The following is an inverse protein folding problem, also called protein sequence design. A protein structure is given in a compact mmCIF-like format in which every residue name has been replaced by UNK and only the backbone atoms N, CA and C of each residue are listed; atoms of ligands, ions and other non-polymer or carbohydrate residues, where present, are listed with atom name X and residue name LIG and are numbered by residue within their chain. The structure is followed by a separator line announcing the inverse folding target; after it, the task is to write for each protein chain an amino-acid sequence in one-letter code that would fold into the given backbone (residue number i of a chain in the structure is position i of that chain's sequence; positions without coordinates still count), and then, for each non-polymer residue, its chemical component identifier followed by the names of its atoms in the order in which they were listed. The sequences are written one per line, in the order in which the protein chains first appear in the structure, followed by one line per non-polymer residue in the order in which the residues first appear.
data_IF_067651511009
#
_entry.id   IF_067651511009
#
_cell.length_a   1.000
_cell.length_b   1.000
_cell.length_c   1.000
_cell.angle_alpha   90.00
_cell.angle_beta   90.00
_cell.angle_gamma   90.00
#
_symmetry.space_group_name_H-M   'P 1'
#
loop_
_entity.id
_entity.type
_entity.pdbx_description
1 polymer ?
#
# COMPACT_ATOMS: atom_id res chain seq x y z
N UNK A 1 -23.24 1.13 29.96
CA UNK A 1 -23.67 0.21 29.41
C UNK A 1 -22.27 -0.14 28.09
N UNK A 2 -21.05 -0.73 28.15
CA UNK A 2 -20.74 -1.30 28.99
C UNK A 2 -18.89 -2.18 29.14
N UNK A 3 -19.13 -2.57 30.00
CA UNK A 3 -16.92 -2.55 29.97
C UNK A 3 -16.48 -4.34 29.20
N UNK A 4 -15.38 -4.05 29.08
CA UNK A 4 -14.82 -5.54 29.03
C UNK A 4 -14.88 -6.71 28.15
N UNK A 5 -13.83 -6.68 27.75
CA UNK A 5 -13.12 -8.75 26.85
C UNK A 5 -12.79 -8.69 25.73
N UNK A 6 -12.16 -8.11 24.77
CA UNK A 6 -11.10 -9.28 24.09
C UNK A 6 -9.66 -9.01 24.19
N UNK A 7 -9.71 -9.52 25.30
CA UNK A 7 -8.40 -10.40 25.35
C UNK A 7 -8.47 -11.68 25.72
N UNK A 8 -7.65 -13.02 24.71
CA UNK A 8 -7.58 -14.08 25.17
C UNK A 8 -8.90 -15.02 24.27
N UNK A 9 -7.82 -14.85 22.96
CA UNK A 9 -7.40 -16.95 22.31
C UNK A 9 -6.75 -16.47 21.40
N UNK A 10 -5.51 -16.48 22.19
CA UNK A 10 -4.51 -17.42 21.06
C UNK A 10 -4.64 -18.65 21.01
N UNK A 11 -4.95 -18.80 19.77
CA UNK A 11 -5.22 -20.21 19.35
C UNK A 11 -3.98 -20.82 19.15
N UNK A 12 -3.36 -21.58 19.59
CA UNK A 12 -2.30 -22.45 19.69
C UNK A 12 -1.89 -23.37 18.27
N UNK A 13 -1.70 -22.57 17.41
CA UNK A 13 -1.24 -23.02 15.51
C UNK A 13 -0.39 -24.37 15.97
N UNK A 14 -0.28 -25.19 15.71
CA UNK A 14 0.52 -26.48 15.74
C UNK A 14 1.21 -26.62 14.39
N UNK A 15 1.75 -25.45 13.97
CA UNK A 15 2.82 -25.41 12.84
C UNK A 15 4.57 -26.19 12.75
N UNK A 16 4.44 -26.99 12.15
CA UNK A 16 5.25 -28.69 12.83
C UNK A 16 6.98 -27.81 13.01
N UNK A 17 7.43 -27.87 14.05
CA UNK A 17 8.79 -28.08 14.44
C UNK A 17 9.37 -26.87 14.86
N UNK A 18 9.34 -25.61 14.31
CA UNK A 18 9.98 -24.22 15.45
C UNK A 18 9.54 -23.59 16.38
N UNK A 19 9.87 -23.44 17.34
CA UNK A 19 9.36 -22.23 18.26
C UNK A 19 9.94 -21.18 17.54
N UNK A 20 9.00 -20.51 17.06
CA UNK A 20 9.12 -18.80 17.13
C UNK A 20 7.28 -18.55 17.32
N UNK A 21 7.29 -17.39 18.08
CA UNK A 21 6.22 -17.26 18.82
C UNK A 21 5.48 -16.27 17.38
N UNK A 22 5.14 -16.30 16.40
CA UNK A 22 4.19 -15.69 15.99
C UNK A 22 2.68 -15.18 16.94
N UNK A 23 3.70 -13.33 17.01
CA UNK A 23 2.15 -12.93 17.13
C UNK A 23 1.27 -12.52 16.41
N UNK A 24 0.01 -12.67 16.45
CA UNK A 24 -0.71 -12.74 15.61
C UNK A 24 -0.44 -11.40 14.55
N UNK A 25 0.02 -11.71 13.06
CA UNK A 25 1.10 -10.50 12.38
C UNK A 25 -0.12 -9.73 12.16
N UNK A 26 0.30 -8.35 12.73
CA UNK A 26 -0.91 -7.48 12.26
C UNK A 26 -1.46 -7.30 10.60
N UNK A 27 -2.50 -7.59 9.99
CA UNK A 27 -2.81 -7.93 8.70
C UNK A 27 -2.54 -6.22 7.72
N UNK A 28 -2.42 -5.10 8.81
CA UNK A 28 -2.60 -3.59 7.92
C UNK A 28 -0.81 -3.83 8.06
N UNK A 29 0.13 -4.15 8.56
CA UNK A 29 1.74 -3.96 8.57
C UNK A 29 2.03 -3.81 7.25
N UNK A 30 1.79 -4.79 6.64
CA UNK A 30 2.36 -5.00 4.68
C UNK A 30 1.29 -4.77 4.00
N UNK A 31 0.75 -4.14 3.54
CA UNK A 31 -0.43 -4.06 2.47
C UNK A 31 0.79 -3.62 1.07
N UNK A 32 0.15 -4.05 0.02
CA UNK A 32 0.25 -4.03 -1.48
C UNK A 32 -0.71 -2.92 -2.40
N UNK A 33 -0.72 -1.75 -2.69
CA UNK A 33 -1.50 -1.12 -3.53
C UNK A 33 -1.01 -0.51 -4.34
N UNK A 34 -2.10 -0.47 -5.67
CA UNK A 34 -1.85 -0.43 -7.08
C UNK A 34 -2.54 1.32 -6.84
N UNK A 35 -1.87 2.50 -7.06
CA UNK A 35 -1.92 3.68 -7.15
C UNK A 35 -2.56 4.28 -7.98
N UNK A 36 -3.26 4.73 -8.63
CA UNK A 36 -3.54 5.44 -9.79
C UNK A 36 -4.28 6.97 -9.27
N UNK A 37 -3.28 7.78 -9.61
CA UNK A 37 -3.72 9.47 -9.10
C UNK A 37 -4.02 9.69 -10.52
N UNK A 38 -5.23 11.02 -10.77
CA UNK A 38 -5.49 11.65 -11.52
C UNK A 38 -5.91 12.65 -11.70
N UNK A 39 -4.87 13.71 -11.84
CA UNK A 39 -5.39 14.93 -11.85
C UNK A 39 -6.30 15.66 -12.55
N UNK A 40 -7.16 16.09 -12.84
CA UNK A 40 -8.36 16.45 -13.27
C UNK A 40 -8.30 18.27 -13.66
N UNK A 41 -8.34 18.34 -15.10
CA UNK A 41 -8.30 20.00 -15.18
C UNK A 41 -6.74 20.85 -14.78
N UNK A 42 -5.55 19.52 -15.01
CA UNK A 42 -4.36 20.41 -14.94
C UNK A 42 -3.78 20.14 -16.21
N UNK A 43 -4.52 20.29 -17.41
CA UNK A 43 -4.30 20.03 -18.48
C UNK A 43 -3.94 18.76 -19.54
N UNK A 44 -2.82 18.58 -20.48
CA UNK A 44 -2.77 17.37 -21.33
C UNK A 44 -1.64 16.76 -20.96
N UNK A 45 -0.44 17.15 -20.12
CA UNK A 45 0.47 16.97 -19.55
C UNK A 45 0.42 17.11 -18.11
N UNK A 46 0.58 15.47 -17.63
CA UNK A 46 0.06 15.22 -16.12
C UNK A 46 1.81 14.84 -15.16
N UNK A 47 2.56 14.52 -15.79
CA UNK A 47 3.94 14.29 -15.55
C UNK A 47 4.58 14.70 -14.29
N UNK A 48 4.61 16.22 -14.27
CA UNK A 48 4.94 16.73 -13.26
C UNK A 48 3.65 16.49 -11.76
N UNK A 49 2.55 16.43 -12.11
CA UNK A 49 2.11 15.94 -10.70
C UNK A 49 2.05 14.68 -10.31
N UNK A 50 2.16 13.41 -11.37
CA UNK A 50 2.75 12.75 -10.71
C UNK A 50 4.24 12.30 -9.98
N UNK A 51 4.98 12.94 -10.61
CA UNK A 51 6.39 13.22 -10.15
C UNK A 51 6.23 13.87 -8.99
N UNK A 52 5.19 14.50 -8.44
CA UNK A 52 5.53 15.42 -6.74
C UNK A 52 4.49 14.03 -5.81
N UNK A 53 3.46 13.46 -6.51
CA UNK A 53 3.28 12.09 -5.66
C UNK A 53 3.88 11.11 -5.84
N UNK A 54 4.88 10.99 -6.52
CA UNK A 54 6.60 9.97 -6.78
C UNK A 54 7.42 10.60 -5.20
N UNK A 55 7.51 11.43 -5.08
CA UNK A 55 8.03 12.26 -3.75
C UNK A 55 7.38 12.34 -2.40
N UNK A 56 5.93 12.01 -2.36
CA UNK A 56 5.33 11.97 -1.26
C UNK A 56 5.67 10.76 -1.05
N UNK A 57 5.73 9.78 -1.68
CA UNK A 57 5.61 8.32 -1.38
C UNK A 57 7.33 7.83 -0.62
N UNK A 58 8.44 8.69 -1.38
CA UNK A 58 9.19 8.36 -0.26
C UNK A 58 9.70 8.73 0.70
N UNK A 59 8.79 10.05 1.00
CA UNK A 59 8.80 10.77 2.11
C UNK A 59 7.68 9.42 3.14
N UNK A 60 6.94 9.06 2.88
CA UNK A 60 6.61 8.21 3.59
C UNK A 60 7.29 6.91 3.72
N UNK A 61 8.18 6.55 3.77
CA UNK A 61 9.00 5.50 3.18
C UNK A 61 8.75 4.05 2.90
N UNK A 62 7.46 4.23 1.84
CA UNK A 62 7.03 3.40 1.32
C UNK A 62 7.66 2.64 0.04
N UNK A 63 7.92 1.86 -0.27
CA UNK A 63 8.78 0.90 -1.29
C UNK A 63 7.91 1.46 -2.68
N UNK A 64 8.66 1.51 -3.36
CA UNK A 64 7.35 2.15 -4.90
C UNK A 64 7.85 1.53 -6.03
N UNK A 65 7.08 0.95 -7.12
CA UNK A 65 7.29 0.87 -8.18
C UNK A 65 6.69 1.09 -9.26
N UNK A 66 7.25 2.53 -10.07
CA UNK A 66 6.19 3.19 -11.14
C UNK A 66 6.03 2.44 -12.05
N UNK A 67 4.78 2.70 -13.06
CA UNK A 67 4.93 1.77 -14.10
C UNK A 67 4.00 2.69 -15.10
N UNK A 68 3.42 2.15 -16.65
CA UNK A 68 2.99 3.63 -17.07
C UNK A 68 1.46 4.17 -16.98
N UNK A 69 1.11 3.16 -15.92
CA UNK A 69 -0.56 3.49 -15.41
C UNK A 69 -0.63 3.85 -14.15
N UNK A 70 0.62 3.85 -13.30
CA UNK A 70 0.20 3.97 -11.57
C UNK A 70 0.94 3.77 -10.97
N UNK A 71 1.39 3.70 -9.47
CA UNK A 71 2.45 3.10 -9.02
C UNK A 71 1.81 2.24 -7.88
N UNK A 72 2.90 1.03 -7.46
CA UNK A 72 2.43 -0.19 -6.92
C UNK A 72 3.38 0.83 -5.74
N UNK A 73 2.85 1.02 -4.44
CA UNK A 73 3.32 0.87 -3.48
C UNK A 73 3.28 -0.47 -2.12
N UNK A 74 3.84 -0.03 -1.31
CA UNK A 74 4.59 -1.41 -0.36
C UNK A 74 4.89 -0.47 0.97
N UNK A 75 3.95 -0.74 2.18
CA UNK A 75 3.91 -0.23 3.57
C UNK A 75 3.22 -1.07 4.22
N UNK A 76 2.96 -0.08 5.72
CA UNK A 76 1.78 -0.17 6.64
C UNK A 76 0.45 0.12 6.10
N UNK A 77 -1.01 0.28 6.48
CA UNK A 77 -1.88 0.43 5.72
C UNK A 77 -2.34 2.05 5.96
N UNK A 78 -1.63 2.30 7.03
CA UNK A 78 -1.79 4.08 7.53
C UNK A 78 -1.06 5.17 6.70
N UNK A 79 0.24 4.33 6.66
CA UNK A 79 1.17 5.14 6.16
C UNK A 79 0.80 4.87 3.90
N UNK A 80 0.31 4.59 3.66
CA UNK A 80 0.04 4.00 2.21
C UNK A 80 -1.38 5.10 2.60
N UNK A 81 -2.74 5.12 3.34
CA UNK A 81 -3.40 5.93 3.16
C UNK A 81 -2.60 7.82 3.43
N UNK A 82 -1.96 7.55 4.48
CA UNK A 82 -1.37 9.31 4.87
C UNK A 82 -0.96 9.50 3.53
N UNK A 83 0.17 9.08 3.07
CA UNK A 83 0.62 9.37 1.44
C UNK A 83 -0.16 9.42 0.50
N UNK A 84 -1.14 8.86 0.34
CA UNK A 84 -2.10 9.26 -0.64
C UNK A 84 -3.09 10.65 -0.18
N UNK A 85 -3.30 10.80 0.98
CA UNK A 85 -3.55 11.85 1.16
C UNK A 85 -3.11 13.25 1.33
N UNK A 86 -1.57 13.03 1.19
CA UNK A 86 -0.74 14.27 1.02
C UNK A 86 -0.90 14.43 -0.27
N UNK A 87 -0.45 13.34 -1.31
CA UNK A 87 -0.46 13.28 -2.87
C UNK A 87 -1.47 14.61 -2.91
N UNK A 88 -3.24 14.56 -2.73
CA UNK A 88 -4.09 15.05 -3.02
C UNK A 88 -4.03 16.32 -2.32
N UNK A 89 -3.58 16.41 -0.87
CA UNK A 89 -3.06 17.86 -0.98
C UNK A 89 -2.12 18.84 -2.01
N UNK A 90 -1.40 17.98 -2.20
CA UNK A 90 0.26 18.27 -2.71
C UNK A 90 -0.39 18.86 -4.15
N UNK A 91 -1.32 18.26 -4.80
CA UNK A 91 -1.31 18.27 -6.48
C UNK A 91 -2.64 19.44 -6.25
N UNK A 92 -3.92 19.80 -4.94
CA UNK A 92 -4.28 20.98 -4.85
C UNK A 92 -3.56 21.98 -4.61
N UNK A 93 -2.52 22.33 -3.73
CA UNK A 93 -2.03 23.24 -3.65
C UNK A 93 -0.70 23.59 -4.96
N UNK A 94 -0.62 22.59 -6.09
CA UNK A 94 -0.29 22.58 -7.11
C UNK A 94 -1.35 23.22 -8.42
N UNK A 95 -2.40 23.56 -7.38
CA UNK A 95 -3.21 24.11 -8.34
C UNK A 95 -4.60 23.28 -9.37
N UNK A 96 -4.35 22.03 -9.08
CA UNK A 96 -5.18 21.27 -9.47
C UNK A 96 -6.91 20.98 -8.74
N UNK A 97 -7.76 21.54 -9.74
CA UNK A 97 -9.18 21.54 -9.03
C UNK A 97 -9.41 20.17 -8.60
N UNK A 98 -9.39 19.52 -8.97
CA UNK A 98 -10.06 17.99 -8.62
C UNK A 98 -8.89 16.83 -8.92
N UNK A 99 -8.90 16.35 -8.07
CA UNK A 99 -8.30 14.86 -7.83
C UNK A 99 -9.05 13.96 -7.86
N UNK A 100 -9.02 12.76 -8.67
CA UNK A 100 -9.39 11.13 -8.73
C UNK A 100 -8.25 10.04 -8.30
N UNK A 101 -8.60 9.21 -7.47
CA UNK A 101 -7.28 8.05 -7.49
C UNK A 101 -8.31 7.03 -7.70
N UNK A 102 -7.94 5.60 -8.12
CA UNK A 102 -7.90 4.19 -8.32
C UNK A 102 -7.01 4.14 -7.81
N UNK A 103 -7.77 2.75 -6.54
CA UNK A 103 -6.41 2.40 -5.46
C UNK A 103 -7.29 0.81 -5.36
N UNK A 104 -6.16 -0.34 -5.85
CA UNK A 104 -6.26 -1.40 -5.51
C UNK A 104 -5.61 -1.99 -4.55
N UNK A 105 -5.76 -1.95 -3.29
CA UNK A 105 -5.12 -3.02 -2.15
C UNK A 105 -5.42 -4.30 -1.72
N UNK A 106 -4.36 -5.10 -1.82
CA UNK A 106 -4.32 -6.72 -1.34
C UNK A 106 -3.99 -6.94 0.06
N UNK A 107 -4.54 -7.50 1.09
CA UNK A 107 -4.27 -8.52 2.29
C UNK A 107 -4.69 -9.23 2.11
N UNK A 108 -3.31 -10.11 3.03
CA UNK A 108 -3.36 -11.81 3.35
C UNK A 108 -2.81 -12.21 4.08
N UNK A 109 -3.50 -12.97 5.31
CA UNK A 109 -3.13 -13.68 6.16
C UNK A 109 -2.29 -15.32 6.23
N UNK A 110 -2.20 -15.78 4.95
CA UNK A 110 -1.74 -17.00 4.88
C UNK A 110 -0.20 -16.89 4.72
N UNK A 111 0.62 -15.98 4.09
CA UNK A 111 1.86 -15.81 4.07
C UNK A 111 2.08 -14.38 3.96
N UNK A 112 3.95 -14.03 4.25
CA UNK A 112 4.25 -12.25 4.13
C UNK A 112 4.57 -12.25 2.18
N UNK A 113 4.51 -11.02 1.82
CA UNK A 113 4.44 -11.26 0.75
C UNK A 113 4.78 -9.65 0.54
N UNK A 114 5.88 -9.20 -0.19
CA UNK A 114 6.47 -8.42 -1.63
C UNK A 114 5.94 -8.36 -2.31
N UNK A 115 6.13 -6.90 -3.53
CA UNK A 115 5.84 -6.51 -4.60
C UNK A 115 6.61 -7.17 -5.32
N UNK A 116 8.05 -7.25 -4.97
CA UNK A 116 8.97 -8.32 -5.77
C UNK A 116 8.83 -9.78 -6.29
N UNK A 117 8.29 -10.30 -4.96
CA UNK A 117 7.97 -11.51 -5.13
C UNK A 117 6.56 -11.92 -5.30
N UNK A 118 5.80 -11.24 -5.54
CA UNK A 118 4.65 -11.59 -6.41
C UNK A 118 5.08 -11.27 -7.88
N UNK A 119 5.88 -10.65 -7.98
CA UNK A 119 6.07 -10.33 -9.62
C UNK A 119 7.29 -11.93 -10.20
N UNK A 120 8.00 -12.16 -8.86
CA UNK A 120 9.05 -13.20 -9.29
C UNK A 120 7.97 -14.90 -9.47
N UNK A 121 6.59 -14.96 -8.95
CA UNK A 121 6.06 -15.88 -9.02
C UNK A 121 5.09 -16.27 -10.04
N UNK A 122 4.97 -14.72 -10.73
CA UNK A 122 4.65 -14.99 -12.04
C UNK A 122 5.20 -15.66 -13.06
N UNK A 123 6.73 -14.56 -12.88
CA UNK A 123 7.62 -14.94 -13.87
C UNK A 123 8.28 -16.07 -14.42
N UNK A 124 8.44 -16.36 -13.00
CA UNK A 124 8.83 -18.25 -12.74
C UNK A 124 7.89 -19.37 -13.29
N UNK A 125 6.85 -18.95 -14.47
CA UNK A 125 5.97 -19.52 -14.77
C UNK A 125 5.50 -18.84 -16.26
N UNK A 126 6.21 -18.06 -16.85
CA UNK A 126 5.83 -17.61 -18.17
C UNK A 126 6.99 -18.49 -18.88
N UNK A 127 7.76 -19.33 -18.47
CA UNK A 127 8.74 -20.73 -19.14
C UNK A 127 7.84 -21.32 -20.10
#
# INVERSE_FOLDING_TARGET
FGPMSLLRRASLVLCRGHRTFCSPADPFKSVVADLQVTPMGAGNSVSEYIAACEQVFVRHNLTTKLHAYGTNVQGDWESVQAALKECHAVLHEMGVPRVSTAVKIGTRLDKEHTITSKLRSVTSKLD
#
